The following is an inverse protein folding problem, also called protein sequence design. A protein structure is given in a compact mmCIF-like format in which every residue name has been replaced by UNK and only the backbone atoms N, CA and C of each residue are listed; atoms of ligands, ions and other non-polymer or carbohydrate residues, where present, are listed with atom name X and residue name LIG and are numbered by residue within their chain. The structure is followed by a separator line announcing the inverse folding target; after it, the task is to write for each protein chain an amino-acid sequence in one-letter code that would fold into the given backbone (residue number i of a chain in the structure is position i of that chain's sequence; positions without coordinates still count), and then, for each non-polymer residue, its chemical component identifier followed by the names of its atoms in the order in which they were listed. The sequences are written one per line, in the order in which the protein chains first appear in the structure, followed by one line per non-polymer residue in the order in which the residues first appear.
data_IF_019994775388
#
_entry.id   IF_019994775388
#
_cell.length_a   1.000
_cell.length_b   1.000
_cell.length_c   1.000
_cell.angle_alpha   90.00
_cell.angle_beta   90.00
_cell.angle_gamma   90.00
#
_symmetry.space_group_name_H-M   'P 1'
#
loop_
_entity.id
_entity.type
_entity.pdbx_description
1 polymer ?
#
# COMPACT_ATOMS: atom_id res chain seq x y z
N UNK A 1 -5.88 15.87 1.84
CA UNK A 1 -5.69 15.06 0.49
C UNK A 1 -4.45 15.39 -0.01
N UNK A 2 -4.36 16.57 -0.51
CA UNK A 2 -3.38 17.16 -1.44
C UNK A 2 -2.07 17.14 -0.74
N UNK A 3 -1.81 17.49 0.32
CA UNK A 3 -0.42 16.88 0.86
C UNK A 3 0.04 15.81 0.87
N UNK A 4 -1.15 15.41 1.39
CA UNK A 4 -0.55 13.81 1.49
C UNK A 4 -0.72 12.75 -0.02
N UNK A 5 -1.16 13.20 -0.89
CA UNK A 5 -0.86 12.49 -2.36
C UNK A 5 0.55 12.80 -2.71
N UNK A 6 0.95 14.00 -2.44
CA UNK A 6 2.33 14.80 -2.81
C UNK A 6 3.61 14.18 -1.72
N UNK A 7 3.45 14.12 -0.47
CA UNK A 7 4.29 12.79 0.52
C UNK A 7 4.53 11.28 -0.23
N UNK A 8 3.31 10.63 -0.80
CA UNK A 8 3.50 9.68 -1.06
C UNK A 8 4.14 9.65 -2.21
N UNK A 9 3.72 10.07 -3.32
CA UNK A 9 4.85 10.27 -4.53
C UNK A 9 6.11 10.87 -4.81
N UNK A 10 6.42 11.36 -3.81
CA UNK A 10 7.69 12.31 -3.26
C UNK A 10 8.69 10.94 -2.57
N UNK A 11 7.86 10.12 -1.82
CA UNK A 11 8.16 9.25 -1.10
C UNK A 11 8.62 7.64 -1.97
N UNK A 12 7.34 7.81 -2.98
CA UNK A 12 7.93 6.65 -4.25
C UNK A 12 8.75 6.92 -5.47
N UNK A 13 9.12 8.40 -5.37
CA UNK A 13 10.22 8.75 -6.35
C UNK A 13 11.57 8.61 -5.43
N UNK A 14 11.58 8.64 -4.10
CA UNK A 14 12.46 8.56 -3.44
C UNK A 14 13.58 6.55 -3.43
N UNK A 15 11.66 6.10 -3.17
CA UNK A 15 12.41 4.96 -3.66
C UNK A 15 12.98 3.99 -4.88
N UNK A 16 11.93 4.65 -5.71
CA UNK A 16 12.88 4.60 -7.16
C UNK A 16 14.39 5.17 -7.16
N UNK A 17 14.76 6.06 -6.84
CA UNK A 17 15.79 6.26 -7.04
C UNK A 17 17.02 5.41 -5.84
N UNK A 18 16.24 4.84 -4.67
CA UNK A 18 17.22 3.77 -4.09
C UNK A 18 17.29 2.16 -4.27
N UNK A 19 16.37 1.99 -5.41
CA UNK A 19 15.89 0.68 -6.01
C UNK A 19 17.40 0.49 -7.57
N UNK A 20 17.80 1.61 -7.84
CA UNK A 20 19.04 1.89 -8.78
C UNK A 20 20.15 1.17 -8.02
N UNK A 21 20.28 1.70 -6.65
CA UNK A 21 21.37 1.19 -5.97
C UNK A 21 21.72 0.35 -5.15
N UNK A 22 20.30 0.18 -4.41
CA UNK A 22 20.05 -1.00 -2.96
C UNK A 22 19.81 -1.99 -3.52
N UNK A 23 19.61 -3.32 -3.00
CA UNK A 23 18.94 -4.36 -2.95
C UNK A 23 17.75 -3.75 -2.27
N UNK A 24 16.47 -4.74 -3.06
CA UNK A 24 15.12 -4.55 -2.33
C UNK A 24 14.67 -4.97 -0.96
N UNK A 25 15.48 -6.01 -0.80
CA UNK A 25 15.57 -6.33 0.97
C UNK A 25 15.96 -5.26 1.82
N UNK A 26 17.24 -4.69 1.72
CA UNK A 26 17.94 -3.76 2.36
C UNK A 26 17.01 -2.51 2.45
N UNK A 27 16.07 -2.00 1.27
CA UNK A 27 15.58 -0.66 1.27
C UNK A 27 13.97 -1.63 2.21
N UNK A 28 13.65 -2.00 2.06
CA UNK A 28 12.70 -2.48 2.99
C UNK A 28 12.81 -2.91 4.53
N UNK A 29 14.12 -3.35 5.17
CA UNK A 29 14.39 -3.08 6.25
C UNK A 29 14.92 -1.27 6.92
N UNK A 30 16.02 -0.82 6.40
CA UNK A 30 15.58 0.85 6.40
C UNK A 30 14.53 1.01 6.51
N UNK A 31 13.70 0.89 5.84
CA UNK A 31 11.84 1.64 5.99
C UNK A 31 11.31 0.75 7.04
N UNK A 32 11.23 -0.01 7.53
CA UNK A 32 10.92 -0.94 8.66
C UNK A 32 11.54 -0.37 9.86
N UNK A 33 12.59 -0.55 10.20
CA UNK A 33 12.96 0.87 11.34
C UNK A 33 12.63 1.92 11.50
N UNK A 34 12.74 2.76 10.47
CA UNK A 34 12.16 4.41 10.44
C UNK A 34 10.86 3.86 11.12
N UNK A 35 10.01 3.73 10.49
CA UNK A 35 8.50 3.56 10.56
C UNK A 35 8.21 2.76 12.13
N UNK A 36 9.08 1.85 12.59
CA UNK A 36 9.32 1.26 13.93
C UNK A 36 9.07 2.17 15.02
N UNK A 37 9.85 3.68 14.82
CA UNK A 37 10.41 4.20 15.77
C UNK A 37 9.09 4.90 15.95
N UNK A 38 8.29 5.84 15.46
CA UNK A 38 7.20 6.82 15.35
C UNK A 38 6.11 5.47 16.12
N UNK A 39 5.96 4.32 15.54
CA UNK A 39 5.23 3.40 15.98
C UNK A 39 5.25 2.82 17.52
N UNK A 40 6.82 2.67 17.91
CA UNK A 40 6.61 2.06 19.29
C UNK A 40 6.47 3.91 19.82
N UNK A 41 6.71 4.83 19.95
CA UNK A 41 6.44 5.94 20.74
C UNK A 41 4.61 6.29 20.89
N UNK A 42 3.72 5.78 19.58
CA UNK A 42 2.65 5.43 19.68
C UNK A 42 2.13 4.41 20.78
N UNK A 43 2.21 3.18 20.75
CA UNK A 43 1.98 2.51 21.09
C UNK A 43 2.34 2.65 23.03
N UNK A 44 3.85 3.29 23.24
CA UNK A 44 3.93 3.58 24.16
C UNK A 44 2.97 4.50 25.03
N UNK A 45 2.87 5.67 24.15
CA UNK A 45 1.79 6.67 24.60
C UNK A 45 0.34 5.76 24.86
N UNK A 46 -0.18 5.23 24.08
CA UNK A 46 -1.62 4.25 23.67
C UNK A 46 -1.55 3.31 25.12
N UNK A 47 -1.25 3.52 25.80
CA UNK A 47 -0.62 2.52 27.59
C UNK A 47 -0.01 1.03 26.92
N UNK A 48 1.46 0.85 26.24
CA UNK A 48 1.99 -0.25 26.01
C UNK A 48 0.93 -0.76 25.15
N UNK A 49 2.00 -2.41 25.09
CA UNK A 49 1.61 -3.35 23.99
C UNK A 49 0.40 -4.19 24.59
N UNK A 50 0.14 -3.92 25.95
CA UNK A 50 -1.68 -4.39 26.45
C UNK A 50 -2.58 -3.86 25.70
N UNK A 51 -2.73 -2.59 25.18
CA UNK A 51 -3.20 -1.99 24.11
C UNK A 51 -3.64 -2.88 22.99
N UNK A 52 -2.61 -3.62 22.60
CA UNK A 52 -2.63 -3.64 20.90
C UNK A 52 -2.88 -5.86 20.91
N UNK A 53 -4.31 -6.00 22.06
CA UNK A 53 -4.74 -7.07 21.98
C UNK A 53 -5.97 -6.90 20.56
N UNK A 54 -5.19 -8.32 19.68
CA UNK A 54 -6.38 -8.09 18.17
C UNK A 54 -7.22 -9.12 19.00
N UNK A 55 -8.19 -8.42 18.42
CA UNK A 55 -9.45 -9.25 18.27
C UNK A 55 -9.25 -10.62 17.89
N UNK A 56 -9.39 -10.21 16.42
CA UNK A 56 -8.64 -11.52 15.09
C UNK A 56 -7.08 -11.42 15.06
N UNK A 57 -6.28 -12.10 15.61
CA UNK A 57 -5.39 -12.07 15.36
C UNK A 57 -5.09 -13.23 13.85
N UNK A 58 -5.48 -13.87 13.76
CA UNK A 58 -5.00 -14.32 12.28
C UNK A 58 -5.60 -13.99 11.36
N UNK A 59 -6.58 -12.69 11.18
CA UNK A 59 -6.74 -11.66 10.27
C UNK A 59 -5.85 -10.69 10.05
N UNK A 60 -5.12 -10.07 11.18
CA UNK A 60 -4.14 -9.46 11.23
C UNK A 60 -3.07 -9.84 10.76
N UNK A 61 -2.45 -11.15 11.30
CA UNK A 61 -1.14 -11.67 10.43
C UNK A 61 -1.67 -11.91 8.85
N UNK A 62 -2.60 -12.12 8.40
CA UNK A 62 -2.82 -12.57 6.58
C UNK A 62 -2.60 -11.18 6.03
N UNK A 63 -3.14 -10.38 6.95
CA UNK A 63 -3.15 -8.40 6.12
C UNK A 63 -1.89 -8.09 5.78
N UNK A 64 -1.11 -8.45 7.22
CA UNK A 64 1.02 -7.95 7.37
C UNK A 64 1.32 -8.86 6.07
N UNK A 65 0.86 -10.29 6.24
CA UNK A 65 1.60 -11.21 5.30
C UNK A 65 1.60 -10.29 3.90
N UNK A 66 -0.07 -10.26 3.38
CA UNK A 66 -0.16 -9.91 1.81
C UNK A 66 0.61 -8.12 1.92
N UNK A 67 0.21 -7.59 2.88
CA UNK A 67 1.01 -6.06 2.73
C UNK A 67 2.27 -5.98 2.51
N UNK A 68 3.11 -6.89 3.17
CA UNK A 68 4.90 -7.17 3.10
C UNK A 68 4.76 -7.96 1.39
N UNK A 69 3.92 -8.53 1.01
CA UNK A 69 4.47 -9.69 -0.44
C UNK A 69 3.87 -8.19 -1.15
N UNK A 70 3.00 -7.53 -1.63
CA UNK A 70 2.35 -6.43 -2.45
C UNK A 70 3.24 -5.41 -2.05
N UNK A 71 4.04 -4.94 -1.23
CA UNK A 71 5.09 -4.00 -0.86
C UNK A 71 6.54 -4.68 -1.68
N UNK A 72 6.79 -5.71 -1.78
CA UNK A 72 8.04 -6.55 -2.02
C UNK A 72 8.05 -6.68 -3.75
N UNK A 73 6.76 -7.19 -4.25
CA UNK A 73 6.42 -7.02 -5.57
C UNK A 73 6.56 -5.65 -5.98
N UNK A 74 6.03 -4.74 -5.65
CA UNK A 74 5.61 -2.85 -6.59
C UNK A 74 7.27 -2.71 -5.96
N UNK A 75 8.05 -2.73 -5.08
CA UNK A 75 9.55 -2.19 -5.22
C UNK A 75 10.16 -3.00 -5.91
N UNK A 76 10.36 -4.08 -6.27
CA UNK A 76 10.62 -4.90 -7.03
C UNK A 76 10.52 -4.82 -8.95
N UNK A 77 9.20 -4.45 -8.79
CA UNK A 77 8.43 -3.43 -10.09
C UNK A 77 9.19 -2.35 -10.33
N UNK A 78 9.16 -1.71 -9.56
CA UNK A 78 9.88 -0.18 -9.33
C UNK A 78 11.11 -0.34 -9.78
N UNK A 79 12.10 -1.15 -9.57
CA UNK A 79 13.69 -1.08 -10.15
C UNK A 79 13.37 -1.83 -11.65
N UNK A 80 12.80 -2.38 -12.57
CA UNK A 80 12.27 -2.98 -13.77
C UNK A 80 11.51 -1.45 -14.41
N UNK A 81 10.80 -0.87 -13.96
CA UNK A 81 9.84 0.12 -14.75
C UNK A 81 10.13 1.66 -14.28
N UNK A 82 9.91 2.39 -15.32
CA UNK A 82 9.43 3.52 -14.80
C UNK A 82 8.78 4.00 -14.06
N UNK A 83 8.74 5.22 -13.36
CA UNK A 83 7.93 5.53 -11.49
C UNK A 83 6.14 5.76 -12.72
N UNK A 84 6.34 6.22 -13.51
CA UNK A 84 4.84 6.62 -14.22
C UNK A 84 3.74 5.46 -14.15
N UNK A 85 4.85 4.32 -14.66
CA UNK A 85 3.94 3.31 -14.94
C UNK A 85 3.70 2.79 -13.92
N UNK A 86 4.42 2.44 -13.28
CA UNK A 86 4.63 1.73 -11.38
C UNK A 86 3.11 2.48 -10.94
N UNK A 87 3.64 3.88 -10.80
CA UNK A 87 2.03 4.40 -10.30
C UNK A 87 0.52 4.35 -11.09
N UNK A 88 1.07 4.20 -12.65
CA UNK A 88 -0.21 3.96 -13.36
C UNK A 88 -1.01 2.31 -13.23
N UNK A 89 0.04 1.38 -12.60
CA UNK A 89 -0.66 0.14 -12.57
C UNK A 89 -1.00 -0.01 -10.80
N UNK A 90 -0.73 0.78 -10.51
CA UNK A 90 -0.97 1.18 -8.51
C UNK A 90 -2.36 1.62 -8.55
N UNK A 91 -2.70 2.27 -9.46
CA UNK A 91 -4.17 3.07 -9.52
C UNK A 91 -5.14 2.30 -10.42
N UNK A 92 -4.41 1.17 -10.78
CA UNK A 92 -5.44 0.02 -11.20
C UNK A 92 -5.92 -0.70 -10.07
N UNK A 93 -5.46 -0.56 -8.40
CA UNK A 93 -5.61 -1.34 -7.44
C UNK A 93 -7.08 -0.96 -6.61
N UNK A 94 -7.54 -0.37 -6.65
CA UNK A 94 -9.18 0.70 -6.76
C UNK A 94 -10.12 -0.30 -7.25
N UNK A 95 -9.52 -0.91 -8.89
CA UNK A 95 -10.37 -1.03 -9.54
C UNK A 95 -10.65 -2.86 -9.25
N UNK A 96 -9.54 -2.83 -9.14
CA UNK A 96 -9.27 -4.34 -8.50
C UNK A 96 -10.14 -4.66 -7.33
N UNK A 97 -10.39 -3.85 -6.71
CA UNK A 97 -11.05 -4.18 -5.33
C UNK A 97 -11.94 -3.81 -5.23
N UNK A 98 -12.57 -2.92 -5.85
CA UNK A 98 -14.00 -2.87 -6.21
C UNK A 98 -14.62 -3.79 -6.65
N UNK A 99 -13.79 -4.68 -7.92
CA UNK A 99 -14.38 -5.92 -8.91
C UNK A 99 -14.32 -6.85 -8.50
N UNK A 100 -13.30 -7.62 -7.07
CA UNK A 100 -13.08 -8.66 -5.80
C UNK A 100 -13.76 -8.76 -4.81
N UNK A 101 -14.49 -7.21 -4.38
CA UNK A 101 -15.01 -6.93 -3.40
C UNK A 101 -16.90 -7.50 -3.25
N UNK A 102 -17.20 -7.75 -4.90
CA UNK A 102 -18.42 -8.17 -4.83
C UNK A 102 -18.33 -10.35 -4.67
N UNK A 103 -17.55 -10.73 -5.36
CA UNK A 103 -17.22 -12.12 -5.78
C UNK A 103 -16.83 -12.83 -3.95
N UNK A 104 -16.08 -12.12 -3.62
CA UNK A 104 -15.25 -12.13 -2.13
C UNK A 104 -16.02 -11.94 -0.83
N UNK A 105 -16.64 -10.81 -0.87
CA UNK A 105 -17.55 -10.06 0.38
C UNK A 105 -18.95 -10.30 0.26
N UNK A 106 -19.09 -10.93 -0.98
CA UNK A 106 -21.04 -10.91 -1.16
C UNK A 106 -21.25 -9.08 -0.91
N UNK A 107 -20.73 -8.17 -0.95
CA UNK A 107 -21.09 -7.11 -1.27
C UNK A 107 -21.43 -6.90 -2.07
N UNK A 108 -23.03 -6.09 -2.36
CA UNK A 108 -23.36 -5.00 -3.88
C UNK A 108 -23.01 -4.33 -3.95
N UNK A 109 -21.83 -4.08 -5.30
CA UNK A 109 -20.97 -3.11 -5.19
C UNK A 109 -22.15 -1.81 -6.35
N UNK A 110 -22.95 -0.74 -5.64
CA UNK A 110 -23.79 0.02 -6.57
C UNK A 110 -22.95 0.64 -7.44
N UNK A 111 -23.93 0.69 -8.73
CA UNK A 111 -23.10 1.14 -9.84
C UNK A 111 -22.64 2.51 -9.32
N UNK A 112 -22.82 3.36 -8.48
CA UNK A 112 -21.95 4.75 -9.06
C UNK A 112 -20.43 4.26 -8.53
N UNK A 113 -20.30 2.72 -7.65
CA UNK A 113 -18.91 2.94 -7.40
C UNK A 113 -18.03 2.41 -9.21
N UNK A 114 -18.98 1.77 -9.53
CA UNK A 114 -18.83 1.46 -11.13
C UNK A 114 -18.02 2.56 -11.93
N UNK A 115 -19.35 3.10 -11.98
CA UNK A 115 -19.26 4.56 -12.87
C UNK A 115 -17.54 5.20 -12.44
N UNK A 116 -17.83 5.45 -10.78
CA UNK A 116 -16.66 5.99 -10.25
C UNK A 116 -14.84 5.78 -11.32
N UNK A 117 -15.13 4.19 -10.70
CA UNK A 117 -14.08 3.12 -11.56
C UNK A 117 -14.20 3.28 -12.75
N UNK A 118 -14.66 2.92 -13.71
CA UNK A 118 -14.97 3.61 -15.14
C UNK A 118 -14.08 5.04 -15.27
N UNK A 119 -15.07 6.00 -14.88
CA UNK A 119 -13.86 7.46 -15.18
C UNK A 119 -12.19 7.37 -14.50
N UNK A 120 -12.05 6.98 -13.80
CA UNK A 120 -10.84 6.61 -13.33
C UNK A 120 -10.19 5.88 -14.14
N UNK A 121 -10.79 4.97 -14.89
CA UNK A 121 -10.25 3.97 -15.71
C UNK A 121 -9.52 4.88 -16.79
N UNK A 122 -10.91 5.73 -17.53
CA UNK A 122 -10.75 6.39 -18.68
C UNK A 122 -9.70 7.93 -18.53
N UNK A 123 -9.56 8.07 -17.33
CA UNK A 123 -8.69 9.55 -16.73
C UNK A 123 -7.11 9.13 -17.40
N UNK A 124 -6.74 7.56 -17.45
CA UNK A 124 -5.75 6.77 -17.37
C UNK A 124 -4.91 6.76 -18.68
N UNK A 125 -6.12 6.79 -19.70
CA UNK A 125 -5.77 6.49 -21.61
C UNK A 125 -5.55 8.00 -21.83
#
# INVERSE_FOLDING_TARGET
MLLGAALLTANDAVLKWMTGEYHVGQIMFCRSIFIGVPVAILIWRAGGIKSLRPVNSKGHIARAALVIIGTFFFISGLRYLPLTEAITIAFAGPLFVTALAQPLLNERVGWRRWIAVLILSLIHI
#
